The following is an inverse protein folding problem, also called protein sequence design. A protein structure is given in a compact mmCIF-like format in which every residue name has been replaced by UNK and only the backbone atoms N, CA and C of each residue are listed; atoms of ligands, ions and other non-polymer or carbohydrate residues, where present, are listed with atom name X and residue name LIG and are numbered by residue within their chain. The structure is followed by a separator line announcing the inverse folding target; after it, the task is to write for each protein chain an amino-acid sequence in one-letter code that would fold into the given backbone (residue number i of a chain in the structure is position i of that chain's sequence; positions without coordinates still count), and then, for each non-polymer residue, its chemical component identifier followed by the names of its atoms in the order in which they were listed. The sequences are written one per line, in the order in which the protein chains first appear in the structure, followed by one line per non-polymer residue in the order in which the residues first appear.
data_IF_056260039581
#
_entry.id   IF_056260039581
#
_cell.length_a   1.000
_cell.length_b   1.000
_cell.length_c   1.000
_cell.angle_alpha   90.00
_cell.angle_beta   90.00
_cell.angle_gamma   90.00
#
_symmetry.space_group_name_H-M   'P 1'
#
loop_
_entity.id
_entity.type
_entity.pdbx_description
1 polymer ?
#
# COMPACT_ATOMS: atom_id res chain seq x y z
N UNK A 1 -63.91 11.94 -26.81
CA UNK A 1 -64.06 11.98 -25.34
C UNK A 1 -62.79 11.91 -24.81
N UNK A 2 -62.74 12.91 -24.03
CA UNK A 2 -62.17 13.04 -22.24
C UNK A 2 -60.84 11.57 -22.33
N UNK A 3 -60.09 11.98 -20.94
CA UNK A 3 -59.97 12.95 -20.33
C UNK A 3 -58.32 13.03 -20.36
N UNK A 4 -57.50 14.54 -20.31
CA UNK A 4 -56.13 14.72 -20.01
C UNK A 4 -56.28 14.71 -17.98
N UNK A 5 -54.88 13.77 -17.78
CA UNK A 5 -55.20 14.20 -16.21
C UNK A 5 -54.08 14.73 -15.77
N UNK A 6 -54.29 15.80 -14.73
CA UNK A 6 -53.16 17.09 -13.73
C UNK A 6 -52.95 16.30 -12.58
N UNK A 7 -51.70 16.27 -12.32
CA UNK A 7 -51.28 15.85 -11.05
C UNK A 7 -50.83 17.13 -10.47
N UNK A 8 -51.28 17.63 -9.66
CA UNK A 8 -50.76 19.31 -8.82
C UNK A 8 -49.95 18.42 -7.57
N UNK A 9 -48.79 19.16 -7.60
CA UNK A 9 -47.97 19.06 -6.20
C UNK A 9 -47.78 20.02 -5.57
N UNK A 10 -48.15 20.00 -4.50
CA UNK A 10 -48.21 21.69 -3.63
C UNK A 10 -47.19 21.59 -3.02
N UNK A 11 -46.47 22.87 -2.87
CA UNK A 11 -45.93 23.86 -2.03
C UNK A 11 -46.19 23.28 -0.15
N UNK A 12 -45.70 23.02 0.94
CA UNK A 12 -45.52 23.24 1.72
C UNK A 12 -44.21 23.91 2.47
N UNK A 13 -44.24 24.77 2.91
CA UNK A 13 -43.22 25.75 4.24
C UNK A 13 -42.75 24.97 5.20
N UNK A 14 -41.74 24.93 5.41
CA UNK A 14 -41.19 24.78 6.74
C UNK A 14 -40.85 26.25 7.69
N UNK A 15 -41.62 26.27 8.60
CA UNK A 15 -40.69 27.69 9.42
C UNK A 15 -39.66 27.11 10.41
N UNK A 16 -38.57 27.76 10.83
CA UNK A 16 -38.15 27.91 11.92
C UNK A 16 -38.74 28.08 13.16
N UNK A 17 -38.55 27.58 14.42
CA UNK A 17 -38.76 27.58 15.66
C UNK A 17 -37.67 27.20 16.37
N UNK A 18 -36.97 28.30 17.39
CA UNK A 18 -35.92 28.54 18.66
C UNK A 18 -36.92 27.98 19.85
N UNK A 19 -36.43 27.00 20.46
CA UNK A 19 -37.07 26.90 21.80
C UNK A 19 -35.89 26.40 23.00
N UNK A 20 -35.90 27.07 24.04
CA UNK A 20 -34.78 26.79 25.32
C UNK A 20 -34.95 25.55 25.77
N UNK A 21 -33.26 25.66 26.57
CA UNK A 21 -32.69 24.14 27.47
C UNK A 21 -33.56 24.74 28.46
N UNK A 22 -34.51 23.68 29.06
CA UNK A 22 -34.70 23.95 30.44
C UNK A 22 -34.13 22.90 31.28
N UNK A 23 -33.55 23.02 32.72
CA UNK A 23 -32.89 23.03 33.58
C UNK A 23 -33.57 21.50 34.41
N UNK A 24 -33.15 20.30 34.37
CA UNK A 24 -33.38 19.44 35.18
C UNK A 24 -32.53 19.44 36.58
N UNK A 25 -33.06 19.63 37.73
CA UNK A 25 -32.87 19.66 39.09
C UNK A 25 -33.16 18.27 39.84
N UNK A 26 -32.40 17.53 40.30
CA UNK A 26 -32.60 16.05 41.39
C UNK A 26 -31.18 16.10 42.02
N UNK A 27 -31.01 16.44 43.02
CA UNK A 27 -30.76 16.20 44.69
C UNK A 27 -29.50 15.50 45.16
N UNK A 28 -29.10 16.23 46.44
CA UNK A 28 -27.63 15.43 46.54
C UNK A 28 -27.82 14.23 47.73
N UNK A 29 -26.72 13.08 47.05
CA UNK A 29 -26.31 12.25 48.24
C UNK A 29 -25.22 12.31 49.35
N UNK A 30 -24.98 11.70 50.57
CA UNK A 30 -24.08 12.71 50.84
C UNK A 30 -22.63 12.27 51.09
N UNK A 31 -21.96 12.91 50.94
CA UNK A 31 -20.33 12.74 51.23
C UNK A 31 -19.95 11.95 51.88
N UNK A 32 -19.74 10.42 51.54
CA UNK A 32 -18.88 9.21 52.09
C UNK A 32 -17.35 9.60 52.03
N UNK A 33 -16.76 9.89 53.36
CA UNK A 33 -15.13 10.41 53.50
C UNK A 33 -14.47 8.83 53.28
N UNK A 34 -13.75 8.63 52.41
CA UNK A 34 -12.74 7.29 51.90
C UNK A 34 -11.59 8.05 52.27
N UNK A 35 -10.98 7.88 53.47
CA UNK A 35 -9.50 7.97 53.74
C UNK A 35 -8.89 7.26 52.31
N UNK A 36 -8.45 8.04 51.14
CA UNK A 36 -7.33 7.54 50.02
C UNK A 36 -5.67 7.69 50.19
N UNK A 37 -4.96 6.98 51.17
CA UNK A 37 -3.34 7.17 50.86
C UNK A 37 -3.27 7.40 49.40
N UNK A 38 -2.44 8.62 49.28
CA UNK A 38 -1.56 9.06 48.42
C UNK A 38 -0.70 8.12 47.90
N UNK A 39 -1.38 7.28 46.77
CA UNK A 39 -0.90 6.44 46.07
C UNK A 39 0.20 7.16 44.93
N UNK A 40 2.02 7.33 45.68
CA UNK A 40 2.64 7.41 44.74
C UNK A 40 2.61 7.50 43.10
N UNK A 41 2.22 8.63 41.88
CA UNK A 41 2.37 8.81 40.98
C UNK A 41 4.02 8.04 40.82
N UNK A 42 3.91 6.88 40.58
CA UNK A 42 4.81 5.89 39.67
C UNK A 42 4.25 4.78 39.54
N UNK A 43 4.11 4.81 38.31
CA UNK A 43 3.93 4.04 36.88
C UNK A 43 2.47 4.20 36.34
N UNK A 44 3.03 4.75 35.16
CA UNK A 44 2.71 5.01 33.54
C UNK A 44 3.32 4.06 33.14
N UNK A 45 2.76 3.46 33.18
CA UNK A 45 3.67 2.25 32.12
C UNK A 45 3.93 2.93 30.86
N UNK A 46 5.27 3.11 30.59
CA UNK A 46 5.60 3.61 29.05
C UNK A 46 5.41 1.97 28.53
N UNK A 47 4.24 1.77 27.58
CA UNK A 47 4.15 1.32 26.73
C UNK A 47 5.03 1.36 25.34
N UNK A 48 5.72 1.02 25.46
CA UNK A 48 6.88 1.13 24.33
C UNK A 48 6.12 0.67 23.07
N UNK A 49 5.90 1.59 22.03
CA UNK A 49 5.43 1.35 20.95
C UNK A 49 6.26 0.20 20.19
N UNK A 50 5.24 -0.94 19.83
CA UNK A 50 5.56 -2.74 20.09
C UNK A 50 6.51 -2.50 18.42
N UNK A 51 7.64 -2.33 18.81
CA UNK A 51 8.94 -2.49 17.83
C UNK A 51 8.65 -3.37 16.69
N UNK A 52 8.20 -3.47 15.61
CA UNK A 52 7.86 -3.48 14.42
C UNK A 52 9.16 -4.92 14.31
N UNK A 53 8.47 -6.14 13.69
CA UNK A 53 9.37 -7.17 13.46
C UNK A 53 8.30 -8.18 12.18
N UNK A 54 9.25 -8.22 11.13
CA UNK A 54 9.14 -9.40 10.42
C UNK A 54 8.39 -10.78 10.09
N UNK A 55 6.96 -10.35 9.54
CA UNK A 55 5.72 -11.57 9.93
C UNK A 55 5.80 -12.57 8.49
N UNK A 56 5.94 -13.31 7.64
CA UNK A 56 5.20 -14.15 6.74
C UNK A 56 3.98 -14.90 7.09
N UNK A 57 3.03 -14.45 6.66
CA UNK A 57 1.84 -14.71 7.13
C UNK A 57 1.35 -16.27 6.72
N UNK A 58 2.33 -16.76 5.56
CA UNK A 58 2.03 -18.21 4.77
C UNK A 58 3.30 -18.97 5.62
N UNK A 59 4.10 -18.88 6.24
CA UNK A 59 5.42 -19.87 6.97
C UNK A 59 4.93 -21.07 7.22
N UNK A 60 3.47 -21.02 7.64
CA UNK A 60 3.11 -22.50 8.02
C UNK A 60 2.75 -23.39 6.96
N UNK A 61 2.41 -22.83 5.58
CA UNK A 61 2.25 -23.47 4.51
C UNK A 61 4.03 -23.90 3.13
N UNK A 62 3.62 -24.94 2.90
CA UNK A 62 4.65 -25.29 1.96
C UNK A 62 4.10 -24.16 0.75
N UNK A 63 5.87 -24.27 0.42
CA UNK A 63 6.02 -23.36 -1.27
C UNK A 63 4.61 -23.95 -2.15
N UNK A 64 4.34 -25.37 -2.47
CA UNK A 64 3.64 -25.08 -3.51
C UNK A 64 2.14 -24.97 -3.12
N UNK A 65 1.86 -24.90 -1.67
CA UNK A 65 0.87 -24.75 -0.92
C UNK A 65 0.28 -23.10 -0.97
N UNK A 66 1.53 -22.22 -0.89
CA UNK A 66 1.14 -21.00 -1.45
C UNK A 66 1.04 -20.40 -2.80
N UNK A 67 2.00 -21.34 -3.67
CA UNK A 67 1.57 -20.78 -4.85
C UNK A 67 0.39 -21.71 -5.38
N UNK A 68 -0.31 -22.12 -4.98
CA UNK A 68 -1.83 -22.49 -5.22
C UNK A 68 -2.24 -21.66 -5.26
N UNK A 69 -2.42 -21.11 -3.44
CA UNK A 69 -2.89 -19.57 -2.67
C UNK A 69 -3.02 -18.92 -4.11
N UNK A 70 -1.98 -18.60 -3.99
CA UNK A 70 -1.33 -17.47 -5.11
C UNK A 70 -2.48 -17.40 -5.84
N UNK A 71 -2.31 -18.35 -6.90
CA UNK A 71 -2.90 -18.85 -8.25
C UNK A 71 -4.47 -18.93 -8.40
N UNK A 72 -4.74 -19.96 -7.46
CA UNK A 72 -6.35 -19.84 -7.16
C UNK A 72 -7.13 -18.98 -6.03
N UNK A 73 -6.56 -17.78 -5.48
CA UNK A 73 -6.95 -17.16 -4.79
C UNK A 73 -6.89 -15.59 -5.26
N UNK A 74 -5.32 -15.48 -4.36
CA UNK A 74 -4.90 -13.95 -4.53
C UNK A 74 -4.82 -13.11 -5.29
N UNK A 75 -4.44 -13.55 -6.70
CA UNK A 75 -4.28 -13.16 -8.13
C UNK A 75 -5.51 -12.69 -8.40
N UNK A 76 -6.45 -13.94 -8.51
CA UNK A 76 -7.65 -13.82 -9.29
C UNK A 76 -8.76 -12.65 -8.46
N UNK A 77 -8.14 -12.81 -6.87
CA UNK A 77 -9.16 -11.31 -5.94
C UNK A 77 -8.39 -10.33 -6.43
N UNK A 78 -7.45 -10.28 -7.05
CA UNK A 78 -6.39 -8.76 -7.09
C UNK A 78 -7.08 -8.00 -8.30
N UNK A 79 -7.23 -8.95 -9.12
CA UNK A 79 -7.09 -8.59 -10.40
C UNK A 79 -8.84 -8.33 -10.55
N UNK A 80 -10.03 -9.08 -10.24
CA UNK A 80 -11.18 -8.79 -9.68
C UNK A 80 -11.19 -7.08 -9.08
N UNK A 81 -10.22 -6.49 -8.46
CA UNK A 81 -10.51 -4.74 -7.54
C UNK A 81 -10.68 -4.37 -8.52
N UNK A 82 -9.83 -4.78 -9.77
CA UNK A 82 -10.44 -3.29 -10.67
C UNK A 82 -11.51 -2.74 -11.20
N UNK A 83 -12.29 -3.80 -11.02
CA UNK A 83 -14.21 -3.31 -10.98
C UNK A 83 -14.74 -3.04 -9.91
N UNK A 84 -14.24 -2.90 -8.76
CA UNK A 84 -14.76 -2.52 -7.82
C UNK A 84 -15.82 -1.64 -7.62
N UNK A 85 -16.07 -0.61 -6.88
CA UNK A 85 -17.20 0.23 -6.71
C UNK A 85 -15.96 1.48 -5.28
N UNK A 86 -15.16 0.81 -4.56
CA UNK A 86 -14.32 1.74 -4.26
C UNK A 86 -13.48 1.98 -5.29
N UNK A 87 -12.30 3.03 -4.72
CA UNK A 87 -11.80 4.37 -4.96
C UNK A 87 -10.57 3.49 -6.20
N UNK A 88 -10.14 4.06 -7.25
CA UNK A 88 -9.21 3.28 -7.78
C UNK A 88 -7.43 2.86 -7.14
N UNK A 89 -7.36 4.38 -6.54
CA UNK A 89 -6.53 4.13 -5.74
C UNK A 89 -6.47 3.25 -4.62
N UNK A 90 -7.80 3.04 -3.64
CA UNK A 90 -7.35 2.10 -2.66
C UNK A 90 -7.52 1.02 -3.20
N UNK A 91 -8.28 0.37 -4.14
CA UNK A 91 -8.44 -0.82 -5.09
C UNK A 91 -7.27 -1.24 -5.47
N UNK A 92 -6.73 -0.47 -6.01
CA UNK A 92 -5.24 -1.03 -6.80
C UNK A 92 -4.15 -1.12 -5.33
N UNK A 93 -4.06 -0.14 -4.43
CA UNK A 93 -3.66 -0.30 -2.78
C UNK A 93 -3.84 -1.64 -2.65
N UNK A 94 -4.94 -2.22 -2.18
CA UNK A 94 -5.17 -2.90 -1.88
C UNK A 94 -4.81 -4.70 -3.08
N UNK A 95 -5.03 -4.42 -3.92
CA UNK A 95 -4.67 -5.12 -4.78
C UNK A 95 -3.08 -5.74 -4.70
N UNK A 96 -2.09 -4.81 -5.12
CA UNK A 96 -0.59 -5.05 -5.21
C UNK A 96 -0.31 -5.65 -3.48
N UNK A 97 -0.78 -4.99 -2.43
CA UNK A 97 -0.67 -5.65 -1.28
C UNK A 97 -0.82 -7.29 -0.55
N UNK A 98 -2.05 -7.29 -1.57
CA UNK A 98 -2.78 -9.06 -1.12
C UNK A 98 -1.49 -9.73 -1.60
N UNK A 99 -1.04 -9.54 -3.35
CA UNK A 99 0.16 -10.73 -3.51
C UNK A 99 1.22 -10.67 -3.10
N UNK A 100 2.04 -9.60 -2.76
CA UNK A 100 3.40 -9.61 -2.07
C UNK A 100 3.77 -10.60 -0.85
N UNK A 101 2.74 -11.03 -0.17
CA UNK A 101 3.14 -11.92 0.90
C UNK A 101 3.40 -13.67 0.43
N UNK A 102 2.77 -13.88 -0.60
CA UNK A 102 3.10 -15.00 -1.10
C UNK A 102 4.66 -15.20 -1.79
N UNK A 103 4.73 -14.23 -2.52
CA UNK A 103 6.19 -13.91 -2.61
C UNK A 103 7.54 -13.64 -1.69
N UNK A 104 7.06 -13.27 -0.22
CA UNK A 104 8.11 -13.68 0.98
C UNK A 104 9.35 -15.03 0.82
N UNK A 105 10.42 -14.45 0.69
CA UNK A 105 10.74 -15.74 0.90
C UNK A 105 11.51 -16.69 -0.58
N UNK A 106 10.88 -16.09 -1.44
CA UNK A 106 11.50 -16.45 -3.00
C UNK A 106 12.78 -15.60 -2.85
N UNK A 107 13.64 -16.33 -3.31
CA UNK A 107 14.36 -16.52 -3.39
C UNK A 107 15.21 -15.43 -4.37
N UNK A 108 16.30 -14.30 -4.30
CA UNK A 108 16.97 -13.33 -5.26
C UNK A 108 17.86 -13.88 -6.31
N UNK A 109 18.02 -13.92 -7.41
CA UNK A 109 19.18 -14.24 -8.49
C UNK A 109 18.78 -12.60 -9.36
N UNK A 110 20.02 -12.24 -9.83
CA UNK A 110 20.37 -10.98 -10.78
C UNK A 110 19.70 -11.54 -11.94
N UNK A 111 19.98 -12.86 -12.63
CA UNK A 111 19.18 -13.70 -13.91
C UNK A 111 17.83 -14.49 -13.65
N UNK A 112 17.46 -14.18 -12.02
CA UNK A 112 16.25 -14.42 -11.68
C UNK A 112 14.86 -14.06 -12.34
N UNK A 113 14.24 -14.97 -13.01
CA UNK A 113 12.82 -14.63 -13.97
C UNK A 113 11.48 -15.20 -13.41
N UNK A 114 11.85 -15.70 -12.31
CA UNK A 114 10.69 -16.46 -11.98
C UNK A 114 9.19 -15.74 -12.09
N UNK A 115 7.96 -16.27 -12.38
CA UNK A 115 6.81 -16.04 -12.47
C UNK A 115 6.16 -17.05 -10.98
N UNK A 116 6.43 -17.66 -10.41
CA UNK A 116 6.10 -18.33 -9.47
C UNK A 116 6.49 -17.79 -8.13
N UNK A 117 5.56 -17.23 -7.18
CA UNK A 117 6.09 -16.98 -5.99
C UNK A 117 6.84 -18.50 -5.39
N UNK A 118 7.42 -18.29 -4.39
CA UNK A 118 8.40 -19.25 -3.56
C UNK A 118 9.16 -20.49 -4.48
N UNK A 119 9.29 -20.29 -6.03
CA UNK A 119 9.59 -21.33 -6.44
C UNK A 119 10.63 -20.74 -8.08
N UNK A 120 12.12 -21.35 -7.87
CA UNK A 120 12.71 -20.19 -8.46
C UNK A 120 13.20 -19.11 -7.84
N UNK A 121 14.30 -18.29 -9.27
CA UNK A 121 14.48 -17.06 -8.30
C UNK A 121 13.95 -16.08 -8.82
N UNK A 122 14.23 -14.42 -8.76
CA UNK A 122 13.40 -13.31 -9.10
C UNK A 122 14.60 -12.32 -9.01
N UNK A 123 14.77 -11.67 -9.80
CA UNK A 123 15.14 -10.66 -9.62
C UNK A 123 14.59 -9.30 -9.54
N UNK A 124 15.15 -7.89 -8.75
CA UNK A 124 14.12 -7.06 -8.71
C UNK A 124 13.46 -6.23 -9.18
N UNK A 125 13.74 -5.91 -10.57
CA UNK A 125 12.83 -5.53 -11.66
C UNK A 125 12.03 -6.48 -12.40
N UNK A 126 12.51 -7.97 -11.97
CA UNK A 126 11.54 -8.81 -12.38
C UNK A 126 10.32 -9.13 -11.23
N UNK A 127 10.56 -9.10 -9.78
CA UNK A 127 9.85 -8.89 -8.60
C UNK A 127 8.87 -7.39 -9.24
N UNK A 128 9.06 -6.09 -9.63
CA UNK A 128 8.08 -5.53 -9.33
C UNK A 128 7.30 -5.39 -10.77
N UNK A 129 7.72 -5.95 -11.90
CA UNK A 129 7.01 -6.26 -13.05
C UNK A 129 6.13 -6.86 -13.20
N UNK A 130 6.27 -8.24 -12.34
CA UNK A 130 5.43 -9.33 -11.76
C UNK A 130 4.29 -8.99 -11.45
N UNK A 131 4.31 -7.85 -9.93
CA UNK A 131 3.85 -7.85 -8.85
C UNK A 131 2.65 -6.94 -9.89
N UNK A 132 3.06 -6.36 -10.70
CA UNK A 132 2.12 -5.16 -11.75
C UNK A 132 1.42 -5.90 -12.73
N UNK A 133 2.04 -6.75 -13.38
CA UNK A 133 1.16 -7.36 -14.05
C UNK A 133 0.05 -8.33 -13.89
N UNK A 134 0.95 -8.78 -12.34
CA UNK A 134 -0.32 -9.87 -11.41
C UNK A 134 -1.60 -9.41 -10.90
N UNK A 135 -1.29 -7.93 -10.32
CA UNK A 135 -2.03 -6.96 -9.91
C UNK A 135 -3.20 -6.78 -11.03
N UNK A 136 -2.91 -6.82 -12.90
CA UNK A 136 -3.84 -6.95 -13.89
C UNK A 136 -3.55 -5.88 -14.38
N UNK A 137 -2.25 -5.12 -14.46
CA UNK A 137 -1.88 -3.96 -15.55
C UNK A 137 -1.35 -4.75 -16.79
N UNK A 138 -1.82 -4.48 -17.76
CA UNK A 138 -1.68 -5.64 -19.45
C UNK A 138 -0.26 -4.67 -19.95
N UNK A 139 0.95 -5.06 -19.08
CA UNK A 139 2.48 -4.70 -19.79
C UNK A 139 3.25 -5.84 -19.91
N UNK A 140 4.32 -5.81 -20.78
CA UNK A 140 5.36 -6.59 -20.91
C UNK A 140 5.98 -6.61 -19.58
N UNK A 141 6.12 -7.66 -18.65
CA UNK A 141 7.34 -7.62 -17.51
C UNK A 141 8.73 -7.44 -17.11
N UNK A 142 8.54 -8.45 -18.85
CA UNK A 142 9.77 -9.03 -19.72
C UNK A 142 10.81 -7.32 -19.96
N UNK A 143 10.19 -6.73 -20.68
CA UNK A 143 10.27 -5.44 -21.21
C UNK A 143 10.51 -4.50 -20.08
N UNK A 144 9.97 -4.17 -19.11
CA UNK A 144 9.77 -3.54 -17.95
C UNK A 144 10.69 -3.58 -17.10
N UNK A 145 10.93 -5.09 -16.89
CA UNK A 145 11.62 -5.57 -15.79
C UNK A 145 13.57 -5.18 -16.24
N UNK A 146 13.71 -4.82 -17.62
CA UNK A 146 14.82 -4.34 -18.31
C UNK A 146 15.16 -3.49 -18.09
N UNK A 147 14.96 -2.67 -17.68
CA UNK A 147 14.78 -1.30 -17.82
C UNK A 147 15.61 -0.71 -16.80
N UNK A 148 16.74 0.15 -16.95
CA UNK A 148 17.25 0.96 -15.51
C UNK A 148 16.09 1.27 -14.30
N UNK A 149 16.50 0.91 -13.47
CA UNK A 149 15.47 1.71 -12.12
C UNK A 149 15.09 2.84 -12.09
N UNK A 150 15.22 4.21 -12.52
CA UNK A 150 14.57 5.15 -12.92
C UNK A 150 13.60 5.20 -14.07
N UNK A 151 14.39 4.34 -15.02
CA UNK A 151 12.83 4.16 -16.22
C UNK A 151 11.83 3.24 -15.89
N UNK A 152 11.73 2.39 -15.02
CA UNK A 152 10.90 1.65 -14.21
C UNK A 152 9.95 2.57 -13.56
N UNK A 153 10.54 3.62 -13.09
CA UNK A 153 9.50 4.61 -12.15
C UNK A 153 8.87 5.27 -13.28
N UNK A 154 9.93 6.26 -14.16
CA UNK A 154 9.20 7.17 -14.50
C UNK A 154 7.96 6.34 -16.02
N UNK A 155 8.27 5.31 -15.69
CA UNK A 155 7.08 4.78 -16.55
C UNK A 155 5.96 4.41 -16.05
N UNK A 156 6.29 3.92 -14.88
CA UNK A 156 4.95 3.25 -14.32
C UNK A 156 4.25 4.51 -13.02
N UNK A 157 4.77 5.69 -12.98
CA UNK A 157 4.59 6.42 -12.38
C UNK A 157 4.16 8.20 -12.93
N UNK A 158 4.69 7.57 -14.14
CA UNK A 158 5.11 9.43 -14.70
C UNK A 158 5.99 10.33 -14.76
N UNK A 159 6.65 11.31 -15.45
CA UNK A 159 7.74 11.92 -15.35
C UNK A 159 7.99 12.81 -14.31
N UNK A 160 6.58 13.31 -13.66
CA UNK A 160 7.14 13.57 -12.07
C UNK A 160 7.59 13.07 -10.83
N UNK A 161 8.61 12.15 -11.07
CA UNK A 161 9.54 11.78 -10.14
C UNK A 161 10.02 12.61 -9.04
N UNK A 162 10.39 11.98 -8.25
CA UNK A 162 10.85 13.16 -6.88
C UNK A 162 12.70 12.08 -6.76
N UNK A 163 13.58 13.00 -7.00
CA UNK A 163 14.87 12.65 -6.70
C UNK A 163 15.39 13.22 -5.32
N UNK A 164 16.04 12.10 -4.48
CA UNK A 164 16.54 12.54 -3.17
C UNK A 164 18.06 11.93 -3.44
N UNK A 165 19.16 12.70 -2.53
CA UNK A 165 20.28 11.84 -2.17
C UNK A 165 20.26 11.42 -0.59
N UNK A 166 19.64 11.46 0.07
CA UNK A 166 19.15 11.06 1.38
C UNK A 166 18.13 10.23 1.63
N UNK A 167 18.40 9.20 2.59
CA UNK A 167 17.30 8.16 2.77
C UNK A 167 16.18 8.84 3.73
N UNK A 168 16.63 9.67 4.69
CA UNK A 168 15.45 10.01 5.85
C UNK A 168 14.85 11.03 5.09
N UNK A 169 15.34 11.90 3.77
CA UNK A 169 14.64 12.67 3.09
C UNK A 169 13.42 11.82 2.40
N UNK A 170 13.71 10.41 1.54
CA UNK A 170 12.39 9.74 1.09
C UNK A 170 12.15 9.28 2.32
N UNK A 171 12.73 9.15 3.53
CA UNK A 171 10.97 8.50 4.55
C UNK A 171 10.30 9.78 5.15
N UNK A 172 11.20 11.13 5.38
CA UNK A 172 10.22 11.79 5.77
C UNK A 172 9.30 12.56 4.76
N UNK A 173 9.58 12.62 3.53
CA UNK A 173 8.85 12.81 2.00
C UNK A 173 7.59 12.00 2.54
N UNK A 174 7.56 10.09 2.51
CA UNK A 174 6.56 9.54 2.52
C UNK A 174 5.60 9.57 3.72
N UNK A 175 6.18 9.83 5.10
CA UNK A 175 5.30 9.78 6.25
C UNK A 175 4.76 10.98 6.22
N UNK A 176 5.15 12.44 6.08
CA UNK A 176 4.31 13.48 5.67
C UNK A 176 2.95 13.49 4.72
N UNK A 177 2.73 12.34 3.75
CA UNK A 177 2.14 12.06 2.86
C UNK A 177 0.65 10.96 3.22
N UNK A 178 -0.53 11.18 2.70
CA UNK A 178 -1.51 9.77 2.60
C UNK A 178 -1.03 8.77 2.21
N UNK A 179 -1.77 7.91 2.56
CA UNK A 179 -1.22 6.46 2.17
C UNK A 179 -1.08 6.18 0.21
N UNK A 180 0.15 5.40 -0.13
CA UNK A 180 0.77 5.44 -1.16
C UNK A 180 1.29 3.83 -1.34
N UNK A 181 1.37 3.65 -2.86
CA UNK A 181 2.27 2.70 -3.21
C UNK A 181 3.01 3.50 -4.23
N UNK A 182 4.71 3.50 -3.38
CA UNK A 182 5.95 4.37 -4.45
C UNK A 182 6.34 2.95 -4.80
N UNK A 183 6.95 3.51 -6.41
CA UNK A 183 8.55 3.02 -6.85
C UNK A 183 9.10 3.79 -6.44
N UNK A 184 10.19 2.79 -5.79
CA UNK A 184 11.48 3.37 -5.64
C UNK A 184 12.91 2.93 -6.69
N UNK A 185 13.47 3.82 -7.30
CA UNK A 185 14.97 3.51 -7.79
C UNK A 185 15.86 4.22 -7.35
N UNK A 186 16.86 2.91 -7.16
CA UNK A 186 18.37 3.36 -6.27
C UNK A 186 18.86 2.83 -7.80
N UNK A 187 20.67 3.37 -7.44
CA UNK A 187 21.99 2.67 -8.29
C UNK A 187 22.01 1.73 -8.78
N UNK A 188 21.53 0.71 -8.26
CA UNK A 188 21.06 -0.34 -9.12
C UNK A 188 20.50 -1.59 -8.84
N UNK A 189 19.63 -0.64 -7.84
CA UNK A 189 17.75 -1.54 -7.33
C UNK A 189 16.82 -1.08 -7.79
N UNK A 190 15.73 -1.67 -7.23
CA UNK A 190 14.30 -0.90 -7.33
C UNK A 190 13.34 -1.97 -6.54
N UNK A 191 12.24 -1.77 -5.86
CA UNK A 191 11.19 -2.06 -5.21
C UNK A 191 10.12 -0.57 -4.98
N UNK A 192 9.12 -1.63 -4.10
CA UNK A 192 8.28 -0.42 -3.72
C UNK A 192 8.25 0.14 -2.35
N UNK A 193 8.07 1.07 -1.68
CA UNK A 193 8.05 1.92 -0.68
C UNK A 193 6.27 2.02 0.00
N UNK A 194 5.96 1.61 0.78
CA UNK A 194 4.48 1.72 1.32
C UNK A 194 4.67 2.22 2.96
N UNK A 195 3.61 3.21 3.25
CA UNK A 195 3.26 3.50 4.25
C UNK A 195 2.49 2.66 4.75
N UNK A 196 2.71 2.09 6.41
CA UNK A 196 1.51 1.36 6.94
C UNK A 196 1.60 1.79 8.67
N UNK A 197 1.04 2.07 9.33
CA UNK A 197 0.99 2.72 10.90
C UNK A 197 2.06 3.36 10.96
N UNK A 198 2.21 4.82 10.24
CA UNK A 198 3.15 5.64 10.15
C UNK A 198 4.87 5.66 10.19
N UNK A 199 5.05 3.97 9.82
CA UNK A 199 6.30 3.67 9.47
C UNK A 199 6.76 3.09 7.53
N UNK A 200 7.66 3.22 7.25
CA UNK A 200 7.85 3.01 5.99
C UNK A 200 8.47 1.99 5.47
N UNK A 201 8.14 1.12 4.79
CA UNK A 201 8.39 -0.38 4.58
C UNK A 201 8.66 -0.49 3.50
N UNK A 202 9.94 -1.23 3.00
CA UNK A 202 10.54 -1.50 1.62
C UNK A 202 10.15 -2.86 1.21
N UNK A 203 9.55 -3.30 0.08
CA UNK A 203 9.33 -4.80 -0.63
C UNK A 203 9.82 -4.66 -1.73
N UNK A 204 10.89 -5.50 -1.57
CA UNK A 204 11.49 -5.90 -2.63
C UNK A 204 12.16 -7.61 -2.20
N UNK A 205 12.53 -7.56 -4.02
CA UNK A 205 13.56 -8.40 -3.66
C UNK A 205 14.56 -8.60 -3.08
N UNK A 206 15.28 -8.87 -1.92
CA UNK A 206 16.52 -8.52 -1.69
C UNK A 206 18.16 -9.35 -2.68
N UNK A 207 18.83 -8.38 -2.36
CA UNK A 207 19.97 -8.71 -2.83
C UNK A 207 21.12 -9.25 -1.70
N UNK A 208 21.28 -8.56 -0.66
CA UNK A 208 21.75 -8.33 0.23
C UNK A 208 20.94 -9.33 1.22
N UNK A 209 21.39 -9.53 2.72
CA UNK A 209 21.17 -10.74 3.63
C UNK A 209 20.75 -11.63 3.52
N UNK A 210 19.58 -12.47 3.62
CA UNK A 210 18.75 -13.65 3.21
C UNK A 210 18.94 -14.03 1.69
N UNK A 211 19.29 -12.56 0.92
CA UNK A 211 18.98 -12.88 -0.40
C UNK A 211 17.44 -13.45 -1.48
N UNK A 212 16.61 -13.08 -0.74
CA UNK A 212 14.79 -13.17 -0.82
C UNK A 212 14.30 -12.00 -1.15
N UNK A 213 12.69 -12.15 -1.75
CA UNK A 213 11.54 -11.25 -1.46
C UNK A 213 11.24 -11.19 -0.08
N UNK A 214 11.65 -9.91 0.46
CA UNK A 214 11.24 -9.53 1.74
C UNK A 214 10.08 -8.10 1.94
N UNK A 215 9.64 -7.86 3.07
CA UNK A 215 9.47 -6.51 3.64
C UNK A 215 9.93 -6.43 4.72
N UNK A 216 10.94 -4.99 4.90
CA UNK A 216 11.41 -4.74 5.76
C UNK A 216 10.84 -3.43 6.13
N UNK A 217 11.23 -2.54 7.42
CA UNK A 217 11.50 -1.48 7.27
C UNK A 217 12.55 -0.15 6.81
N UNK A 218 12.05 0.86 6.10
CA UNK A 218 13.11 1.37 4.74
C UNK A 218 14.21 1.71 5.68
N UNK A 219 14.25 2.33 7.13
CA UNK A 219 14.94 2.72 8.00
C UNK A 219 15.96 1.44 8.12
N UNK A 220 16.20 0.24 8.33
CA UNK A 220 16.71 -0.67 8.00
C UNK A 220 17.71 -1.29 7.11
N UNK A 221 16.95 -0.58 6.18
CA UNK A 221 16.98 -1.62 4.71
C UNK A 221 18.64 -1.25 4.13
N UNK A 222 19.74 -2.28 4.16
CA UNK A 222 21.15 -2.15 3.78
C UNK A 222 21.40 -1.79 2.11
N UNK A 223 19.55 -1.93 1.31
CA UNK A 223 19.60 -1.62 0.05
C UNK A 223 19.50 -0.20 -0.32
N UNK A 224 18.78 0.35 0.65
CA UNK A 224 17.96 1.58 0.41
C UNK A 224 19.84 2.34 1.16
N UNK A 225 19.79 2.38 2.56
CA UNK A 225 21.33 2.84 2.93
C UNK A 225 22.47 2.82 2.27
N UNK A 226 22.56 1.32 1.14
CA UNK A 226 23.69 1.53 0.44
C UNK A 226 23.82 2.25 -1.06
N UNK A 227 22.44 3.06 -1.18
CA UNK A 227 22.47 4.04 -2.20
C UNK A 227 22.59 5.37 -2.43
N UNK A 228 23.09 5.90 -3.38
CA UNK A 228 23.41 7.71 -3.56
C UNK A 228 22.26 8.41 -3.96
N UNK A 229 21.37 7.80 -4.89
CA UNK A 229 20.28 8.29 -5.29
C UNK A 229 19.01 7.46 -5.20
N UNK A 230 17.82 8.30 -5.06
CA UNK A 230 16.56 7.96 -4.87
C UNK A 230 15.78 8.32 -5.71
N UNK A 231 14.91 8.14 -6.84
CA UNK A 231 13.96 8.06 -7.88
C UNK A 231 12.73 7.29 -7.20
N UNK A 232 11.86 8.49 -7.01
CA UNK A 232 10.58 8.09 -6.22
C UNK A 232 9.22 8.54 -7.02
N UNK A 233 8.78 7.50 -7.58
CA UNK A 233 7.07 7.42 -8.34
C UNK A 233 5.95 7.38 -7.49
N UNK A 234 5.25 8.10 -7.26
CA UNK A 234 3.76 7.66 -6.59
C UNK A 234 2.79 6.88 -7.81
N UNK A 235 2.48 5.67 -7.64
CA UNK A 235 1.52 4.64 -8.79
C UNK A 235 -0.23 5.64 -8.30
N UNK A 236 -0.32 5.73 -7.28
CA UNK A 236 -1.84 5.93 -6.88
C UNK A 236 -1.88 7.53 -7.11
N UNK A 237 -0.78 8.41 -7.76
CA UNK A 237 -1.16 9.61 -7.97
C UNK A 237 -1.16 9.55 -9.92
N UNK A 238 -0.91 8.43 -10.16
CA UNK A 238 -0.71 8.45 -11.59
C UNK A 238 -2.06 7.72 -12.05
N UNK A 239 -2.87 8.84 -12.52
CA UNK A 239 -4.22 8.52 -13.01
C UNK A 239 -4.71 7.54 -14.65
N UNK A 240 -3.69 7.58 -15.27
CA UNK A 240 -3.06 7.40 -16.08
C UNK A 240 -2.89 5.81 -16.01
N UNK A 241 -2.30 5.55 -15.68
CA UNK A 241 -1.56 4.31 -15.08
C UNK A 241 -3.35 3.12 -14.20
N UNK A 242 -3.89 4.26 -13.60
CA UNK A 242 -4.92 3.25 -12.67
C UNK A 242 -5.95 3.28 -13.72
N UNK A 243 -6.33 4.73 -14.82
CA UNK A 243 -7.12 3.86 -15.64
C UNK A 243 -6.77 3.08 -16.45
N UNK A 244 -5.51 2.99 -17.11
CA UNK A 244 -5.26 1.81 -17.70
C UNK A 244 -5.66 0.30 -17.21
N UNK A 245 -5.46 0.14 -16.27
CA UNK A 245 -5.58 -0.94 -15.46
C UNK A 245 -7.41 -1.19 -15.27
N UNK A 246 -8.18 -0.04 -14.85
CA UNK A 246 -9.68 -0.51 -14.37
C UNK A 246 -10.30 -1.09 -15.64
N UNK A 247 -9.50 -0.24 -17.09
CA UNK A 247 -10.19 -0.25 -18.36
C UNK A 247 -9.71 -1.42 -18.99
N UNK A 248 -8.41 -2.43 -18.47
CA UNK A 248 -8.04 -3.31 -18.39
C UNK A 248 -7.15 -2.79 -20.24
N UNK A 249 -6.73 -1.78 -20.30
CA UNK A 249 -5.98 -1.12 -21.63
C UNK A 249 -4.34 -1.84 -21.27
N UNK A 250 -4.15 -1.70 -22.79
CA UNK A 250 -2.71 -2.20 -22.85
C UNK A 250 -1.40 -1.12 -22.63
N UNK A 251 -0.59 -0.88 -21.68
CA UNK A 251 0.44 -0.18 -21.38
C UNK A 251 1.59 -0.41 -22.48
N UNK A 252 2.28 0.30 -23.12
CA UNK A 252 3.23 0.09 -24.26
C UNK A 252 4.57 0.65 -22.91
N UNK A 253 5.51 -0.40 -22.99
CA UNK A 253 6.34 -0.18 -22.77
C UNK A 253 7.93 0.21 -23.56
N UNK A 254 8.44 1.39 -23.49
CA UNK A 254 9.19 1.94 -24.57
C UNK A 254 10.64 1.13 -24.36
N UNK A 255 11.22 0.42 -25.29
CA UNK A 255 12.83 -0.13 -25.44
C UNK A 255 13.57 1.37 -25.63
N UNK A 256 14.33 1.50 -24.55
CA UNK A 256 15.45 2.27 -24.98
C UNK A 256 16.28 1.48 -25.91
#
# INVERSE_FOLDING_TARGET
MRNTIFILFGLLAVQSCSGEIQAYKTEAEPALKLDTPVASIDTINSVQPAVWSFSDPYEKLSDREVLKLYNDSLKPFAQQLRTSTISSDSAFYEALKQLWPAWYGTTWDFNGYTHKPREGNIACGYFVSTSLRDVGLKLNRYDLAKLYSHAICTTICGTQVKEFSLLEDVISHIQNRPKDIYIVGLDSHVGFLIKENNEVFFVHSNYLGESVVTKELAENSEALEGSNMYVLGSILSNNDILNHWQQGTTIQIQKE
#
